data_IF_483861046060
#
_entry.id   IF_483861046060
#
_cell.length_a   1.000
_cell.length_b   1.000
_cell.length_c   1.000
_cell.angle_alpha   90.00
_cell.angle_beta   90.00
_cell.angle_gamma   90.00
#
_symmetry.space_group_name_H-M   'P 1'
#
loop_
_entity.id
_entity.type
_entity.pdbx_description
1 polymer ?
#
# COMPACT_ATOMS: atom_id res chain seq x y z
N UNK A 1 9.58 5.18 -16.23
CA UNK A 1 9.03 6.45 -15.79
C UNK A 1 9.77 7.48 -15.18
N UNK A 2 10.02 8.30 -15.54
CA UNK A 2 10.57 9.68 -14.45
C UNK A 2 9.20 10.25 -13.51
N UNK A 3 9.44 9.50 -12.23
CA UNK A 3 8.48 9.90 -11.08
C UNK A 3 8.44 11.73 -11.36
N UNK A 4 7.94 12.31 -11.69
CA UNK A 4 7.50 13.61 -11.27
C UNK A 4 7.69 13.97 -10.03
N UNK A 5 8.76 14.97 -9.70
CA UNK A 5 8.50 15.78 -8.05
C UNK A 5 7.44 15.85 -7.60
N UNK A 6 6.86 15.36 -6.65
CA UNK A 6 5.04 16.35 -6.23
C UNK A 6 5.69 17.24 -5.25
N UNK A 7 5.42 17.84 -5.30
CA UNK A 7 5.87 19.66 -4.93
C UNK A 7 6.55 19.60 -3.50
N UNK A 8 7.92 18.26 -3.76
CA UNK A 8 8.99 18.16 -2.64
C UNK A 8 9.84 18.77 -3.37
N UNK A 9 10.67 19.42 -2.76
CA UNK A 9 12.35 19.93 -2.99
C UNK A 9 13.30 18.29 -3.22
N UNK A 10 12.75 17.03 -2.35
CA UNK A 10 13.42 16.43 -2.51
C UNK A 10 12.73 14.73 -2.89
N UNK A 11 13.49 13.96 -3.92
CA UNK A 11 12.87 12.78 -4.11
C UNK A 11 12.80 11.73 -3.43
N UNK A 12 11.72 11.01 -3.18
CA UNK A 12 11.12 10.18 -2.54
C UNK A 12 11.77 9.39 -1.93
N UNK A 13 13.03 8.54 -2.92
CA UNK A 13 13.68 8.12 -3.18
C UNK A 13 15.07 8.05 -2.49
N UNK A 14 15.02 9.30 -1.93
CA UNK A 14 16.52 10.11 -1.08
C UNK A 14 15.84 10.09 0.23
N UNK A 15 14.43 9.94 0.97
CA UNK A 15 14.32 10.09 1.99
C UNK A 15 14.73 8.63 2.93
N UNK A 16 15.25 8.80 3.71
CA UNK A 16 16.40 7.73 4.58
C UNK A 16 15.26 7.16 6.16
N UNK A 17 14.66 8.28 6.58
CA UNK A 17 14.11 8.17 7.71
C UNK A 17 12.73 7.73 7.54
N UNK A 18 11.51 7.06 8.58
CA UNK A 18 10.31 7.10 8.28
C UNK A 18 9.91 8.25 8.63
N UNK A 19 10.01 9.36 9.39
CA UNK A 19 9.31 10.16 9.51
C UNK A 19 8.88 11.55 8.45
N UNK A 20 10.35 11.56 7.83
CA UNK A 20 10.81 12.21 6.51
C UNK A 20 9.27 11.25 5.54
N UNK A 21 9.54 10.20 5.35
CA UNK A 21 8.66 9.39 4.36
C UNK A 21 7.43 9.51 4.73
N UNK A 22 6.49 9.58 5.93
CA UNK A 22 5.63 9.71 6.65
C UNK A 22 4.99 11.00 6.41
N UNK A 23 5.39 11.86 6.55
CA UNK A 23 5.41 13.24 5.99
C UNK A 23 5.32 13.63 4.88
N UNK A 24 6.13 12.98 3.84
CA UNK A 24 5.95 12.87 2.54
C UNK A 24 4.83 12.55 2.18
N UNK A 25 4.33 11.62 2.55
CA UNK A 25 2.96 10.83 2.45
C UNK A 25 2.08 11.80 2.72
N UNK A 26 1.95 12.16 3.92
CA UNK A 26 1.01 13.41 4.32
C UNK A 26 0.87 14.66 3.49
N UNK A 27 1.74 14.60 3.24
CA UNK A 27 1.49 16.15 2.27
C UNK A 27 1.33 15.73 1.27
N UNK A 28 1.20 14.47 0.76
CA UNK A 28 0.62 14.29 -0.62
C UNK A 28 -1.10 13.54 -0.44
N UNK A 29 -0.90 13.18 0.27
CA UNK A 29 -2.41 12.99 0.47
C UNK A 29 -3.43 14.18 0.98
N UNK A 30 -2.88 14.92 1.05
CA UNK A 30 -3.61 16.32 1.22
C UNK A 30 -4.18 16.95 -0.17
N UNK A 31 -5.86 17.17 0.22
CA UNK A 31 -6.82 17.45 -1.11
C UNK A 31 -6.88 16.47 -2.21
N UNK A 32 -6.68 15.29 -2.02
CA UNK A 32 -6.56 14.36 -2.86
C UNK A 32 -5.46 14.12 -4.01
N UNK A 33 -4.55 14.54 -3.48
CA UNK A 33 -3.69 14.52 -4.73
C UNK A 33 -2.72 13.67 -5.06
N UNK A 34 -2.62 12.51 -4.00
CA UNK A 34 -2.40 11.40 -4.44
C UNK A 34 -2.89 10.61 -5.66
N UNK A 35 -4.24 10.09 -5.10
CA UNK A 35 -5.27 9.69 -6.07
C UNK A 35 -5.08 10.39 -7.52
N UNK A 36 -4.99 11.92 -7.51
CA UNK A 36 -5.44 12.59 -9.17
C UNK A 36 -3.91 11.86 -9.55
N UNK A 37 -2.83 11.83 -9.22
CA UNK A 37 -1.63 11.79 -9.68
C UNK A 37 -1.40 10.26 -10.08
N UNK A 38 -1.72 9.47 -9.11
CA UNK A 38 -1.99 8.18 -9.63
C UNK A 38 -2.79 7.81 -10.87
N UNK A 39 -4.03 8.41 -11.26
CA UNK A 39 -4.90 8.25 -12.37
C UNK A 39 -4.17 9.17 -13.67
N UNK A 40 -3.23 10.28 -13.22
CA UNK A 40 -3.15 10.96 -14.57
C UNK A 40 -1.99 9.85 -14.78
N UNK A 41 -1.01 9.40 -13.62
CA UNK A 41 0.34 8.61 -14.21
C UNK A 41 -0.33 7.07 -15.05
N UNK A 42 -1.30 6.89 -14.86
CA UNK A 42 -1.97 5.92 -15.20
C UNK A 42 -1.36 4.32 -14.67
N UNK A 43 -1.27 4.55 -13.05
CA UNK A 43 -0.58 3.75 -12.49
C UNK A 43 -1.55 2.70 -11.79
N UNK A 44 -1.51 1.15 -13.45
CA UNK A 44 -2.27 0.13 -13.06
C UNK A 44 -1.79 -0.78 -11.76
N UNK A 45 -0.68 -0.60 -11.09
CA UNK A 45 0.33 -2.01 -10.14
C UNK A 45 -1.03 -2.26 -9.35
N UNK A 46 -2.06 -1.88 -8.64
CA UNK A 46 -3.24 -2.35 -7.94
C UNK A 46 -3.82 -3.44 -8.95
N UNK A 47 -4.50 -3.01 -10.33
CA UNK A 47 -5.19 -4.06 -11.29
C UNK A 47 -4.25 -5.03 -11.05
N UNK A 48 -2.93 -4.62 -11.76
CA UNK A 48 -2.19 -5.97 -12.49
C UNK A 48 -2.01 -6.81 -10.90
N UNK A 49 -1.62 -6.61 -10.45
CA UNK A 49 -1.29 -7.36 -8.96
C UNK A 49 -2.55 -7.62 -8.53
N UNK A 50 -3.89 -7.29 -7.96
CA UNK A 50 -4.86 -8.28 -7.98
C UNK A 50 -5.21 -9.02 -8.89
N UNK A 51 -5.10 -8.83 -10.24
CA UNK A 51 -5.40 -9.81 -11.12
C UNK A 51 -4.50 -11.42 -11.24
N UNK A 52 -3.32 -11.34 -11.00
CA UNK A 52 -2.32 -12.20 -10.46
C UNK A 52 -2.57 -12.57 -9.09
N UNK A 53 -3.49 -12.13 -8.08
CA UNK A 53 -2.97 -12.55 -6.82
C UNK A 53 -4.56 -13.74 -6.77
N UNK A 54 -5.47 -12.98 -7.82
CA UNK A 54 -6.69 -14.52 -7.70
C UNK A 54 -6.57 -15.05 -8.66
N UNK A 55 -5.88 -15.20 -9.33
CA UNK A 55 -5.20 -16.86 -9.81
C UNK A 55 -4.74 -17.73 -8.90
N UNK A 56 -3.87 -17.11 -7.99
CA UNK A 56 -3.95 -18.22 -7.03
C UNK A 56 -4.39 -18.24 -5.83
N UNK A 57 -4.97 -17.24 -5.27
CA UNK A 57 -6.21 -17.44 -4.22
C UNK A 57 -7.62 -17.16 -5.10
N UNK A 58 -8.23 -18.44 -4.62
CA UNK A 58 -9.72 -18.72 -5.15
C UNK A 58 -10.94 -18.61 -4.10
N UNK A 59 -10.11 -18.70 -2.74
CA UNK A 59 -11.42 -18.78 -1.73
C UNK A 59 -11.75 -17.13 -1.18
N UNK A 60 -13.18 -16.85 -1.45
CA UNK A 60 -12.86 -15.24 -1.53
C UNK A 60 -13.42 -14.85 -0.11
N UNK A 61 -13.30 -15.60 1.06
CA UNK A 61 -13.26 -15.58 1.98
C UNK A 61 -11.95 -15.63 2.78
N UNK A 62 -10.95 -15.41 1.91
CA UNK A 62 -9.60 -15.73 2.65
C UNK A 62 -9.59 -14.60 3.13
N UNK A 63 -8.40 -14.42 4.07
CA UNK A 63 -7.86 -13.03 4.79
C UNK A 63 -6.64 -12.26 4.26
N UNK A 64 -6.80 -11.24 3.46
CA UNK A 64 -6.15 -10.58 3.08
C UNK A 64 -5.07 -9.29 4.04
N UNK A 65 -3.67 -9.59 4.04
CA UNK A 65 -2.99 -8.49 4.59
C UNK A 65 -2.48 -7.66 3.34
N UNK A 66 -2.93 -6.24 3.20
CA UNK A 66 -2.57 -5.26 2.74
C UNK A 66 -1.29 -4.22 3.25
N UNK A 67 -0.34 -4.87 2.48
CA UNK A 67 1.08 -3.81 3.45
C UNK A 67 1.14 -2.45 2.64
N UNK A 68 1.03 -1.45 3.30
CA UNK A 68 1.76 -0.15 2.40
C UNK A 68 0.01 -0.10 1.65
N UNK A 69 -1.14 0.11 2.36
CA UNK A 69 -2.44 0.45 1.58
C UNK A 69 -2.89 1.60 0.81
N UNK A 70 -2.31 2.82 1.56
CA UNK A 70 -2.18 3.99 1.04
C UNK A 70 -3.60 4.67 1.56
N UNK A 71 -3.94 4.95 0.10
CA UNK A 71 -5.88 5.11 -0.09
C UNK A 71 -6.92 3.97 -0.32
N UNK A 72 -6.37 2.79 -0.41
CA UNK A 72 -7.13 1.76 -0.72
C UNK A 72 -7.17 1.39 -2.22
N UNK A 73 -6.75 1.59 -2.70
CA UNK A 73 -6.46 1.05 -4.69
C UNK A 73 -7.10 -0.73 -4.70
N UNK A 74 -5.57 -1.11 -3.92
CA UNK A 74 -5.49 -2.82 -3.76
C UNK A 74 -7.22 -3.15 -3.60
N UNK A 75 -7.42 -2.87 -2.40
CA UNK A 75 -8.93 -3.04 -1.53
C UNK A 75 -9.60 -2.72 -2.20
N UNK A 76 -9.89 -1.80 -3.29
CA UNK A 76 -11.02 -1.48 -4.40
C UNK A 76 -11.05 -2.50 -5.05
N UNK A 77 -10.08 -2.99 -5.58
CA UNK A 77 -9.62 -3.69 -6.72
C UNK A 77 -9.72 -5.25 -6.20
N UNK A 78 -9.73 -6.18 -4.60
CA UNK A 78 -9.93 -7.15 -3.89
C UNK A 78 -11.75 -7.64 -4.37
N UNK A 79 -12.35 -5.92 -3.65
CA UNK A 79 -13.75 -5.77 -3.64
C UNK A 79 -14.41 -6.05 -5.10
N UNK A 80 -13.87 -5.60 -6.01
CA UNK A 80 -14.36 -6.00 -7.65
C UNK A 80 -14.58 -7.46 -7.54
N UNK A 81 -13.32 -8.37 -7.15
CA UNK A 81 -13.36 -9.76 -7.71
C UNK A 81 -14.17 -10.56 -6.75
N UNK A 82 -14.75 -9.57 -5.65
CA UNK A 82 -15.98 -10.69 -4.44
C UNK A 82 -14.52 -10.80 -3.04
N UNK A 83 -13.88 -10.50 -3.01
CA UNK A 83 -12.98 -10.38 -1.41
C UNK A 83 -13.88 -9.31 -0.66
N UNK A 84 -13.49 -9.49 0.65
CA UNK A 84 -14.37 -9.02 1.57
C UNK A 84 -13.67 -8.98 2.65
N UNK A 85 -12.50 -9.82 3.17
CA UNK A 85 -11.77 -9.91 3.80
C UNK A 85 -10.91 -9.54 3.79
N UNK A 86 -10.64 -8.12 3.77
CA UNK A 86 -9.15 -7.70 4.20
C UNK A 86 -8.19 -6.74 5.09
N UNK A 87 -7.25 -6.15 5.43
CA UNK A 87 -7.17 -5.65 6.75
C UNK A 87 -5.68 -4.79 5.90
N UNK A 88 -5.73 -3.40 6.02
CA UNK A 88 -5.15 -2.29 5.52
C UNK A 88 -3.95 -2.03 6.44
N UNK A 89 -2.69 -1.72 5.99
CA UNK A 89 -1.73 -0.95 7.14
C UNK A 89 -1.17 0.26 6.21
N UNK A 90 -0.58 1.24 6.94
CA UNK A 90 -0.11 2.20 6.14
C UNK A 90 0.23 2.78 7.11
N UNK A 91 1.42 3.87 6.73
CA UNK A 91 2.35 4.44 7.81
C UNK A 91 1.84 5.91 7.69
N UNK A 92 1.08 6.37 6.85
CA UNK A 92 0.37 7.70 6.78
C UNK A 92 -0.98 7.58 7.09
N UNK A 93 -1.16 8.07 8.17
CA UNK A 93 -2.82 8.29 8.39
C UNK A 93 -3.91 8.86 8.11
N UNK A 94 -2.86 10.08 7.06
CA UNK A 94 -3.72 10.90 6.03
C UNK A 94 -4.22 9.97 5.14
N UNK A 95 -3.45 9.28 4.06
CA UNK A 95 -3.74 8.15 3.67
C UNK A 95 -4.79 7.27 3.95
N UNK A 96 -4.66 7.04 5.27
CA UNK A 96 -5.80 5.95 5.77
C UNK A 96 -7.16 6.75 6.23
N UNK A 97 -6.69 8.14 6.37
CA UNK A 97 -8.38 8.26 6.35
C UNK A 97 -8.89 9.14 5.16
N UNK A 98 -8.36 8.94 3.72
CA UNK A 98 -8.84 8.68 2.73
C UNK A 98 -9.38 7.52 2.22
N UNK A 99 -9.20 6.30 2.95
CA UNK A 99 -9.80 5.14 2.26
C UNK A 99 -11.01 4.91 2.56
N UNK A 100 -11.61 4.60 1.71
CA UNK A 100 -13.64 4.15 1.12
C UNK A 100 -13.87 3.77 2.65
N UNK A 101 -14.55 4.72 3.48
CA UNK A 101 -15.18 3.57 4.65
C UNK A 101 -16.09 2.49 4.16
N UNK A 102 -15.88 1.60 5.40
CA UNK A 102 -16.26 -0.23 5.42
C UNK A 102 -15.87 -0.73 4.29
N UNK A 103 -14.44 -0.09 3.53
CA UNK A 103 -13.80 -0.92 2.46
C UNK A 103 -12.77 -2.41 2.69
N UNK A 104 -12.45 -2.01 3.92
CA UNK A 104 -11.58 -2.62 4.90
C UNK A 104 -11.69 -3.28 6.04
N UNK A 105 -11.71 -4.70 6.81
CA UNK A 105 -12.17 -4.88 7.83
C UNK A 105 -11.47 -3.98 9.47
N UNK A 106 -9.87 -3.86 8.81
CA UNK A 106 -9.76 -2.93 9.66
C UNK A 106 -8.42 -1.55 9.02
N UNK A 107 -8.12 -0.95 9.68
CA UNK A 107 -6.91 -0.21 8.93
C UNK A 107 -6.23 1.01 10.37
N UNK A 108 -4.99 -0.09 9.77
CA UNK A 108 -4.15 0.31 11.35
C UNK A 108 -2.90 1.56 10.77
N UNK A 109 -2.48 2.07 11.71
CA UNK A 109 -1.07 2.40 11.22
C UNK A 109 -0.35 2.18 11.88
N UNK A 110 0.98 1.61 10.69
CA UNK A 110 2.06 0.54 11.24
C UNK A 110 3.06 1.06 10.44
N UNK A 111 4.24 0.74 10.76
CA UNK A 111 5.61 0.82 10.42
C UNK A 111 6.23 -0.15 9.95
N UNK A 112 6.12 -0.65 8.67
CA UNK A 112 6.56 -2.04 8.30
C UNK A 112 7.82 -2.37 8.48
N UNK A 113 8.96 -1.49 9.18
CA UNK A 113 10.22 -1.55 9.33
C UNK A 113 9.91 -2.13 10.67
N UNK A 114 8.59 -2.51 11.49
CA UNK A 114 8.64 -2.91 13.20
C UNK A 114 7.72 -4.42 12.55
N UNK A 115 8.09 -5.42 13.64
CA UNK A 115 7.44 -6.37 14.11
C UNK A 115 5.99 -6.00 13.51
N UNK A 116 5.27 -6.78 12.79
CA UNK A 116 3.39 -6.98 12.74
C UNK A 116 3.19 -7.49 14.10
N UNK A 117 1.92 -6.79 15.01
CA UNK A 117 1.28 -7.60 15.53
C UNK A 117 0.32 -8.18 15.69
N UNK A 118 0.24 -9.36 14.93
CA UNK A 118 -0.79 -10.23 14.36
C UNK A 118 -0.36 -11.68 15.12
N UNK A 119 -1.89 -12.73 15.38
CA UNK A 119 -1.49 -13.83 15.52
C UNK A 119 -0.72 -14.81 14.30
N UNK A 120 -0.19 -15.88 14.79
CA UNK A 120 0.46 -16.56 13.91
C UNK A 120 -0.70 -17.10 12.44
N UNK A 121 -0.37 -17.41 11.61
CA UNK A 121 -1.55 -17.85 10.34
C UNK A 121 -2.71 -16.58 10.75
N UNK A 122 -2.95 -15.82 10.87
CA UNK A 122 -3.67 -15.08 11.13
C UNK A 122 -4.57 -15.17 9.56
N UNK A 123 -3.04 -14.51 8.78
CA UNK A 123 -3.51 -14.55 7.28
C UNK A 123 -3.35 -15.27 6.46
N UNK A 124 -4.44 -15.04 5.22
CA UNK A 124 -4.20 -16.08 4.36
C UNK A 124 -3.45 -16.05 2.96
N UNK A 125 -3.19 -14.15 3.15
CA UNK A 125 -2.37 -14.14 1.77
C UNK A 125 -2.19 -12.38 2.19
N UNK A 126 -0.88 -11.85 1.32
CA UNK A 126 -0.45 -10.49 1.78
C UNK A 126 -0.27 -10.50 0.65
N UNK A 127 -0.51 -8.79 0.13
CA UNK A 127 -0.07 -7.74 -0.95
C UNK A 127 0.58 -6.67 -0.44
N UNK A 128 0.99 -6.16 -1.26
CA UNK A 128 2.49 -5.04 -0.97
C UNK A 128 3.06 -4.29 -2.30
N UNK A 129 1.69 -3.61 -2.82
CA UNK A 129 1.77 -3.09 -4.18
C UNK A 129 2.12 -1.54 -4.01
N UNK A 130 3.44 -1.41 -4.60
CA UNK A 130 4.25 -0.06 -4.30
C UNK A 130 5.06 0.27 -3.73
N UNK A 131 4.51 -0.33 -2.05
CA UNK A 131 5.50 0.15 -1.41
C UNK A 131 7.12 -0.30 -0.99
N UNK A 132 7.21 -1.07 -1.29
CA UNK A 132 8.74 -1.45 -1.33
C UNK A 132 9.89 -0.86 -2.15
N UNK A 133 9.48 0.17 -2.92
CA UNK A 133 10.33 1.41 -3.77
C UNK A 133 11.13 1.79 -2.89
N UNK A 134 10.57 2.06 -1.84
CA UNK A 134 11.15 2.79 -0.72
C UNK A 134 12.03 2.96 0.30
N UNK A 135 11.91 1.28 0.59
CA UNK A 135 12.82 0.46 1.61
C UNK A 135 14.11 -0.09 0.66
N UNK A 136 14.93 0.30 1.23
CA UNK A 136 15.95 -0.55 0.80
C UNK A 136 15.78 -2.26 2.02
N UNK A 137 14.93 -3.24 1.44
CA UNK A 137 14.93 -4.46 2.37
C UNK A 137 15.70 -4.55 0.96
N UNK A 138 17.43 -5.66 1.38
CA UNK A 138 17.95 -6.25 0.01
C UNK A 138 16.93 -7.49 -0.58
N UNK A 139 16.77 -7.13 -2.00
CA UNK A 139 16.12 -8.33 -2.61
C UNK A 139 16.98 -9.73 -2.54
N UNK A 140 16.12 -10.91 -2.40
CA UNK A 140 17.39 -11.34 -2.78
C UNK A 140 18.37 -11.54 -3.99
N UNK A 141 18.36 -10.43 -4.54
CA UNK A 141 19.58 -9.82 -5.93
C UNK A 141 20.31 -9.56 -5.26
N UNK A 142 20.82 -9.01 -4.07
CA UNK A 142 21.45 -8.01 -3.44
C UNK A 142 22.38 -8.95 -2.44
N UNK A 143 22.00 -10.26 -2.33
CA UNK A 143 22.67 -10.98 -1.02
C UNK A 143 23.48 -11.38 -2.35
N UNK A 144 25.31 -11.83 -1.57
CA UNK A 144 26.26 -11.96 -2.32
C UNK A 144 25.98 -13.80 -2.26
#
# INVERSE_FOLDING_TARGET
MAQKDVGNKVPIYKLKKTDEVMKYYDEWGEGNKYDKDMVDWNYTGPKETTEVFIKHEKNKDAKIYDAGCGTGLVGVELKKHGFSSFYGADLSQKLLDLVPKGLYKSLDKVDLNKPINCEDNFYDGVMCVGTCLLYTSPSPRDLP
#
